data_IF_075531864107
#
_entry.id   IF_075531864107
#
_cell.length_a   1.000
_cell.length_b   1.000
_cell.length_c   1.000
_cell.angle_alpha   90.00
_cell.angle_beta   90.00
_cell.angle_gamma   90.00
#
_symmetry.space_group_name_H-M   'P 1'
#
loop_
_entity.id
_entity.type
_entity.pdbx_description
1 polymer ?
#
# COMPACT_ATOMS: atom_id res chain seq x y z
N UNK A 1 -22.01 14.72 -11.24
CA UNK A 1 -21.00 15.41 -10.76
C UNK A 1 -19.53 14.89 -11.85
N UNK A 2 -18.68 15.71 -11.83
CA UNK A 2 -17.74 15.45 -13.15
C UNK A 2 -17.11 14.57 -12.01
N UNK A 3 -16.26 13.20 -12.88
CA UNK A 3 -15.75 12.44 -12.48
C UNK A 3 -15.54 11.85 -11.24
N UNK A 4 -16.88 11.76 -10.29
CA UNK A 4 -17.61 11.07 -9.39
C UNK A 4 -17.04 9.86 -9.26
N UNK A 5 -17.37 8.37 -10.51
CA UNK A 5 -16.67 7.28 -10.13
C UNK A 5 -15.29 6.94 -10.21
N UNK A 6 -14.43 7.84 -10.85
CA UNK A 6 -13.00 8.40 -10.88
C UNK A 6 -12.29 8.54 -9.34
N UNK A 7 -12.83 9.82 -9.21
CA UNK A 7 -12.39 10.23 -7.58
C UNK A 7 -12.75 9.02 -6.83
N UNK A 8 -14.02 8.22 -7.01
CA UNK A 8 -13.82 7.44 -5.92
C UNK A 8 -13.16 6.12 -6.10
N UNK A 9 -12.61 5.62 -7.16
CA UNK A 9 -11.32 4.58 -7.23
C UNK A 9 -10.68 4.91 -6.98
N UNK A 10 -9.82 6.49 -7.63
CA UNK A 10 -9.00 6.97 -7.03
C UNK A 10 -8.66 7.67 -5.69
N UNK A 11 -9.40 7.35 -4.68
CA UNK A 11 -9.19 7.30 -3.08
C UNK A 11 -9.72 6.06 -3.03
N UNK A 12 -9.94 5.35 -3.09
CA UNK A 12 -9.83 3.74 -2.68
C UNK A 12 -8.47 3.15 -3.07
N UNK A 13 -7.99 3.89 -4.47
CA UNK A 13 -6.31 3.79 -4.29
C UNK A 13 -5.21 3.76 -3.42
N UNK A 14 -5.85 5.38 -2.88
CA UNK A 14 -4.85 6.21 -1.85
C UNK A 14 -4.93 5.40 -0.49
N UNK A 15 -6.42 4.98 -0.40
CA UNK A 15 -6.37 3.98 0.88
C UNK A 15 -5.55 3.06 0.81
N UNK A 16 -5.74 1.85 -0.05
CA UNK A 16 -4.92 0.34 -0.14
C UNK A 16 -3.79 0.90 -0.24
N UNK A 17 -3.06 1.80 -1.36
CA UNK A 17 -1.54 2.35 -1.26
C UNK A 17 -0.89 2.24 -0.13
N UNK A 18 -1.95 3.57 0.92
CA UNK A 18 -1.36 3.79 2.23
C UNK A 18 -1.21 2.19 3.22
N UNK A 19 -2.26 1.55 3.09
CA UNK A 19 -2.21 0.65 4.04
C UNK A 19 -1.39 -0.74 3.49
N UNK A 20 -0.75 -0.67 2.18
CA UNK A 20 -0.09 -1.58 1.54
C UNK A 20 1.26 -0.88 2.10
N UNK A 21 1.70 0.27 2.01
CA UNK A 21 3.01 0.75 2.43
C UNK A 21 3.01 0.33 3.78
N UNK A 22 2.32 0.51 4.83
CA UNK A 22 2.41 -0.34 6.48
C UNK A 22 2.38 -2.08 6.36
N UNK A 23 2.10 -2.71 5.60
CA UNK A 23 2.18 -3.42 5.42
C UNK A 23 3.24 -4.24 5.19
N UNK A 24 4.31 -3.39 4.18
CA UNK A 24 5.18 -3.67 3.34
C UNK A 24 6.34 -3.50 4.30
N UNK A 25 6.09 -2.44 5.47
CA UNK A 25 7.39 -1.47 6.23
C UNK A 25 7.08 -2.75 7.59
N UNK A 26 5.60 -3.09 7.83
CA UNK A 26 6.00 -4.51 8.34
C UNK A 26 6.79 -6.00 8.64
N UNK A 27 6.95 -5.90 6.79
CA UNK A 27 7.67 -6.98 6.69
C UNK A 27 9.18 -6.93 6.74
N UNK A 28 9.54 -5.14 6.18
CA UNK A 28 10.93 -4.82 6.48
C UNK A 28 11.18 -4.67 7.90
N UNK A 29 10.32 -4.85 8.79
CA UNK A 29 11.25 -4.66 9.92
C UNK A 29 11.23 -6.33 10.68
N UNK A 30 10.09 -6.80 10.57
CA UNK A 30 10.10 -8.48 11.14
C UNK A 30 10.70 -9.51 10.42
N UNK A 31 11.44 -9.10 9.14
CA UNK A 31 12.12 -9.88 8.26
C UNK A 31 13.75 -10.40 8.89
N UNK A 32 13.53 -11.75 8.78
CA UNK A 32 14.99 -12.66 9.85
C UNK A 32 15.66 -13.02 8.62
N UNK A 33 16.65 -13.11 8.87
CA UNK A 33 17.34 -14.78 7.92
C UNK A 33 18.43 -14.77 7.28
N UNK A 34 18.85 -15.49 6.26
CA UNK A 34 19.88 -15.33 6.13
C UNK A 34 20.09 -14.62 4.91
N UNK A 35 18.81 -13.78 3.74
CA UNK A 35 19.12 -13.22 2.71
C UNK A 35 18.38 -11.55 3.69
N UNK A 36 18.48 -11.35 4.71
CA UNK A 36 17.97 -10.24 5.41
C UNK A 36 18.97 -9.31 4.98
N UNK A 37 20.35 -8.71 4.97
CA UNK A 37 20.87 -7.75 4.33
C UNK A 37 20.29 -7.63 2.76
N UNK A 38 20.17 -8.42 1.77
CA UNK A 38 19.57 -8.18 0.26
C UNK A 38 18.27 -7.65 0.44
N UNK A 39 17.27 -8.39 0.94
CA UNK A 39 16.05 -8.18 0.89
C UNK A 39 15.54 -7.35 2.02
N UNK A 40 16.18 -6.68 3.24
CA UNK A 40 15.56 -5.76 3.97
C UNK A 40 15.65 -4.33 2.92
N UNK A 41 16.87 -3.57 2.44
CA UNK A 41 17.13 -2.51 1.90
C UNK A 41 15.63 -2.78 0.27
N UNK A 42 15.53 -3.52 -0.22
CA UNK A 42 15.31 -4.37 -1.29
C UNK A 42 13.22 -3.40 -1.02
N UNK A 43 13.40 -3.62 0.17
CA UNK A 43 11.79 -3.47 0.30
C UNK A 43 11.71 -1.84 1.02
N UNK A 44 12.77 -1.20 1.44
CA UNK A 44 12.52 0.46 0.89
C UNK A 44 12.58 0.81 0.12
N UNK A 45 12.89 0.00 -1.39
CA UNK A 45 12.89 0.26 -2.76
C UNK A 45 11.37 0.11 -3.41
N UNK A 46 10.42 -0.52 -2.89
CA UNK A 46 9.08 -1.23 -2.35
C UNK A 46 8.51 -0.25 -2.26
N UNK A 47 8.96 -0.03 -1.00
CA UNK A 47 7.88 1.39 -0.60
C UNK A 47 8.01 2.50 -0.78
N UNK A 48 8.99 3.15 -1.27
CA UNK A 48 9.39 4.34 -1.74
C UNK A 48 8.68 4.09 -3.43
N UNK A 49 8.83 3.51 -3.96
CA UNK A 49 7.49 3.05 -5.29
C UNK A 49 6.57 3.38 -5.31
N UNK A 50 5.72 2.79 -4.20
CA UNK A 50 4.42 2.64 -3.85
C UNK A 50 3.84 4.36 -3.14
N UNK A 51 5.41 4.65 -2.49
CA UNK A 51 4.94 6.42 -1.86
C UNK A 51 4.63 6.87 -3.55
N UNK A 52 5.57 6.77 -4.25
CA UNK A 52 5.54 7.46 -5.35
C UNK A 52 4.05 7.43 -5.97
N UNK A 53 3.67 6.37 -6.36
CA UNK A 53 2.43 5.95 -6.79
C UNK A 53 1.60 6.80 -6.11
N UNK A 54 1.29 6.65 -4.25
CA UNK A 54 0.04 7.17 -3.64
C UNK A 54 0.40 8.88 -4.15
N UNK A 55 1.67 9.49 -4.52
CA UNK A 55 1.63 10.78 -4.30
C UNK A 55 1.04 11.66 -5.84
N UNK A 56 1.17 10.46 -6.66
CA UNK A 56 1.03 10.77 -7.71
C UNK A 56 -0.69 10.59 -8.43
N UNK A 57 -1.39 9.94 -7.21
CA UNK A 57 -2.71 9.49 -7.59
C UNK A 57 -3.57 10.41 -6.54
N UNK A 58 -3.04 11.02 -5.54
CA UNK A 58 -3.10 12.07 -4.98
C UNK A 58 -3.55 13.23 -5.69
N UNK A 59 -2.63 13.71 -6.53
CA UNK A 59 -2.28 14.82 -6.97
C UNK A 59 -3.10 14.81 -8.26
N UNK A 60 -3.46 13.88 -9.00
CA UNK A 60 -4.75 13.46 -9.81
C UNK A 60 -5.92 13.33 -9.33
N UNK A 61 -6.09 13.04 -8.04
CA UNK A 61 -7.72 13.67 -7.41
C UNK A 61 -7.26 15.05 -7.16
N UNK A 62 -6.43 15.72 -6.51
CA UNK A 62 -6.96 17.37 -6.74
C UNK A 62 -6.82 17.85 -8.15
N UNK A 63 -6.57 17.49 -9.01
CA UNK A 63 -6.58 18.11 -10.66
C UNK A 63 -7.99 17.78 -11.15
N UNK A 64 -8.86 17.23 -10.69
CA UNK A 64 -10.43 16.87 -10.84
C UNK A 64 -11.25 16.94 -9.62
N UNK A 65 -10.75 18.02 -8.71
CA UNK A 65 -11.31 18.51 -7.57
C UNK A 65 -11.97 17.16 -6.74
N UNK A 66 -11.40 16.42 -6.67
CA UNK A 66 -11.34 15.02 -5.67
C UNK A 66 -10.53 15.60 -4.02
N UNK A 67 -10.74 15.35 -2.83
CA UNK A 67 -10.12 15.35 -1.58
C UNK A 67 -9.43 14.13 -1.67
N UNK A 68 -8.09 13.54 -1.63
CA UNK A 68 -7.18 12.60 -1.21
C UNK A 68 -7.28 12.40 0.32
N UNK A 69 -7.61 10.90 0.74
CA UNK A 69 -7.84 10.86 2.27
C UNK A 69 -6.31 11.00 2.86
N UNK A 70 -6.44 11.90 3.36
CA UNK A 70 -4.91 12.20 4.44
C UNK A 70 -5.03 11.87 5.84
N UNK A 71 -5.77 11.15 6.50
CA UNK A 71 -5.83 10.69 7.75
C UNK A 71 -5.48 9.25 7.76
N UNK A 72 -5.23 8.76 8.73
CA UNK A 72 -5.06 7.72 9.23
C UNK A 72 -6.60 6.76 9.51
N UNK A 73 -7.33 7.75 10.29
CA UNK A 73 -8.93 7.15 10.44
C UNK A 73 -9.89 7.16 9.07
N UNK A 74 -9.19 7.97 8.10
CA UNK A 74 -10.22 7.73 6.76
C UNK A 74 -9.60 6.61 5.63
N UNK A 75 -8.12 6.44 6.38
CA UNK A 75 -7.31 4.93 5.34
C UNK A 75 -7.83 3.76 5.95
N UNK A 76 -8.20 3.67 7.19
CA UNK A 76 -8.40 2.71 8.23
C UNK A 76 -10.07 2.30 8.08
N UNK A 77 -10.90 3.06 7.41
CA UNK A 77 -12.30 3.04 7.21
C UNK A 77 -12.40 2.72 6.28
N UNK A 78 -11.91 3.07 4.65
CA UNK A 78 -11.81 3.00 3.49
C UNK A 78 -10.99 1.82 2.75
N UNK A 79 -9.87 1.38 3.47
CA UNK A 79 -8.99 0.56 2.82
C UNK A 79 -9.79 -0.97 2.75
N UNK A 80 -9.59 -1.64 1.84
CA UNK A 80 -9.53 -3.48 1.95
C UNK A 80 -8.38 -4.21 2.00
N UNK A 81 -7.69 -3.72 2.07
CA UNK A 81 -7.16 -4.47 2.90
C UNK A 81 -6.35 -4.50 4.26
N UNK A 82 -6.64 -6.04 4.62
CA UNK A 82 -6.36 -6.21 6.17
C UNK A 82 -5.00 -6.09 7.06
N UNK A 83 -4.87 -5.36 7.84
CA UNK A 83 -3.74 -5.60 8.17
C UNK A 83 -3.34 -6.08 9.71
N UNK A 84 -2.70 -6.53 10.79
CA UNK A 84 -3.04 -7.60 11.90
C UNK A 84 -1.27 -7.13 12.23
N UNK A 85 -1.22 -7.04 13.79
CA UNK A 85 0.34 -6.80 14.10
C UNK A 85 1.54 -7.92 13.84
N UNK A 86 2.65 -7.31 13.42
CA UNK A 86 3.99 -7.85 13.47
C UNK A 86 3.87 -9.16 14.12
N UNK A 87 4.00 -10.07 13.86
CA UNK A 87 4.51 -11.29 14.22
C UNK A 87 6.12 -11.86 13.93
N UNK A 88 6.88 -12.29 14.76
CA UNK A 88 8.41 -13.24 14.82
C UNK A 88 7.76 -14.23 13.83
N UNK A 89 8.77 -15.27 13.34
CA UNK A 89 8.78 -16.39 12.66
C UNK A 89 8.02 -16.63 11.54
N UNK A 90 7.42 -15.95 11.11
CA UNK A 90 6.86 -15.78 9.61
C UNK A 90 7.92 -16.18 8.81
N UNK A 91 8.06 -16.72 8.06
CA UNK A 91 8.82 -17.36 6.65
C UNK A 91 8.74 -16.53 5.43
N UNK A 92 10.24 -15.93 5.04
CA UNK A 92 10.07 -14.60 4.27
C UNK A 92 8.96 -15.14 3.15
N UNK A 93 9.12 -16.15 2.52
CA UNK A 93 8.26 -16.44 1.25
C UNK A 93 7.13 -15.99 1.68
N UNK A 94 6.22 -15.99 2.94
CA UNK A 94 5.13 -15.90 3.57
C UNK A 94 5.00 -14.29 3.46
N UNK A 95 6.23 -13.67 4.01
CA UNK A 95 6.10 -12.15 4.20
C UNK A 95 5.99 -11.60 1.93
N UNK A 96 6.67 -12.20 1.82
CA UNK A 96 6.57 -11.38 0.30
C UNK A 96 5.62 -12.03 -0.13
N UNK A 97 4.30 -13.28 -0.49
CA UNK A 97 3.14 -13.53 -0.47
C UNK A 97 2.14 -12.18 -0.37
N UNK A 98 2.57 -11.34 1.17
CA UNK A 98 1.94 -10.80 1.62
C UNK A 98 1.65 -9.84 0.98
N UNK A 99 3.08 -9.11 0.40
CA UNK A 99 2.82 -8.34 -0.44
C UNK A 99 2.48 -8.49 -1.98
N UNK A 100 2.55 -9.27 -2.33
CA UNK A 100 2.39 -10.06 -3.39
C UNK A 100 0.66 -10.01 -3.75
N UNK A 101 0.11 -10.31 -2.57
CA UNK A 101 -1.33 -10.28 -2.77
C UNK A 101 -1.84 -8.87 -2.54
N UNK A 102 -1.22 -7.98 -1.83
CA UNK A 102 -1.73 -6.46 -2.31
C UNK A 102 -1.42 -5.82 -3.44
N UNK A 103 -0.54 -6.28 -4.25
CA UNK A 103 0.32 -5.68 -5.38
C UNK A 103 -0.62 -6.30 -6.49
N UNK A 104 -1.42 -7.82 -6.36
CA UNK A 104 -2.45 -8.04 -7.17
C UNK A 104 -3.76 -7.40 -6.88
N UNK A 105 -4.20 -7.24 -6.04
CA UNK A 105 -5.04 -6.37 -5.83
C UNK A 105 -5.32 -4.97 -6.32
N UNK A 106 -4.35 -4.33 -6.19
CA UNK A 106 -4.06 -2.90 -6.71
C UNK A 106 -4.27 -2.71 -8.18
N UNK A 107 -4.10 -4.23 -8.70
CA UNK A 107 -3.54 -4.26 -10.49
C UNK A 107 -5.08 -4.40 -10.46
N UNK A 108 -5.96 -5.40 -10.25
CA UNK A 108 -7.43 -5.58 -9.76
C UNK A 108 -8.18 -4.45 -9.97
N UNK A 109 -8.08 -3.85 -8.86
CA UNK A 109 -8.12 -2.06 -9.06
C UNK A 109 -8.70 -1.36 -9.69
N UNK A 110 -7.50 -1.19 -10.60
CA UNK A 110 -7.12 -0.06 -11.87
C UNK A 110 -7.41 -0.79 -13.04
N UNK A 111 -8.06 -2.08 -13.34
CA UNK A 111 -8.66 -2.50 -14.43
C UNK A 111 -10.59 -1.59 -15.06
#
# INVERSE_FOLDING_TARGET
MKYTKTKEILNQAVADLTQLIMITRQQHWYMRGPNFLKLHPYLDDVMDELDEQRDLISERLITIDGSPYSSLSEVLKHTKLEDKPGEWGISTKDRFKTIIAGYRYLDKLYE
#
